data_IF_195421252622
#
_entry.id   IF_195421252622
#
_cell.length_a   1.000
_cell.length_b   1.000
_cell.length_c   1.000
_cell.angle_alpha   90.00
_cell.angle_beta   90.00
_cell.angle_gamma   90.00
#
_symmetry.space_group_name_H-M   'P 1'
#
loop_
_entity.id
_entity.type
_entity.pdbx_description
1 polymer ?
#
# COMPACT_ATOMS: atom_id res chain seq x y z
N UNK A 1 -43.73 -6.46 37.24
CA UNK A 1 -44.40 -5.12 37.20
C UNK A 1 -44.31 -4.09 36.32
N UNK A 2 -44.38 -4.12 35.24
CA UNK A 2 -45.10 -2.82 34.30
C UNK A 2 -44.29 -1.53 34.60
N UNK A 3 -43.96 -0.20 33.93
CA UNK A 3 -44.74 -0.32 32.71
C UNK A 3 -43.81 0.45 31.58
N UNK A 4 -44.57 -0.03 30.29
CA UNK A 4 -44.12 0.24 28.98
C UNK A 4 -44.59 1.41 28.68
N UNK A 5 -43.70 2.14 27.57
CA UNK A 5 -44.45 2.91 26.50
C UNK A 5 -43.94 2.92 25.26
N UNK A 6 -44.72 2.62 24.28
CA UNK A 6 -44.36 2.43 22.57
C UNK A 6 -44.87 3.55 22.04
N UNK A 7 -44.80 4.21 20.76
CA UNK A 7 -44.92 4.26 19.70
C UNK A 7 -45.32 5.75 19.45
N UNK A 8 -45.35 6.68 18.23
CA UNK A 8 -46.01 6.64 16.85
C UNK A 8 -45.09 7.13 16.20
N UNK A 9 -45.32 6.70 14.96
CA UNK A 9 -44.45 6.93 13.58
C UNK A 9 -45.74 8.19 12.66
N UNK A 10 -45.30 8.41 11.91
CA UNK A 10 -45.87 8.90 10.40
C UNK A 10 -45.72 10.07 10.15
N UNK A 11 -45.75 11.55 8.72
CA UNK A 11 -46.10 11.39 7.39
C UNK A 11 -44.67 11.80 6.79
N UNK A 12 -44.18 11.18 5.51
CA UNK A 12 -44.54 11.16 4.13
C UNK A 12 -44.39 12.51 3.38
N UNK A 13 -43.22 12.35 2.14
CA UNK A 13 -43.31 12.96 1.11
C UNK A 13 -42.92 14.24 1.14
N UNK A 14 -41.99 14.96 0.12
CA UNK A 14 -41.84 15.21 -1.41
C UNK A 14 -40.41 15.00 -1.95
N UNK A 15 -40.33 14.51 -3.60
CA UNK A 15 -39.46 14.38 -3.86
C UNK A 15 -38.47 15.66 -4.61
N UNK A 16 -36.98 15.42 -5.20
CA UNK A 16 -37.02 16.12 -6.23
C UNK A 16 -35.31 15.84 -6.38
N UNK A 17 -35.12 15.25 -7.48
CA UNK A 17 -33.18 15.39 -7.80
C UNK A 17 -32.60 16.71 -8.14
N UNK A 18 -31.44 17.11 -8.19
CA UNK A 18 -30.67 17.93 -8.48
C UNK A 18 -29.79 17.49 -10.06
N UNK A 19 -30.41 17.50 -11.47
CA UNK A 19 -29.21 16.75 -11.91
C UNK A 19 -28.85 18.53 -12.80
N UNK A 20 -27.37 18.54 -12.54
CA UNK A 20 -26.66 19.67 -13.62
C UNK A 20 -25.60 18.96 -14.36
N UNK A 21 -26.02 18.73 -15.74
CA UNK A 21 -24.94 18.46 -16.96
C UNK A 21 -24.83 19.82 -17.44
N UNK A 22 -23.94 19.67 -17.63
CA UNK A 22 -22.67 21.19 -18.37
C UNK A 22 -21.89 20.10 -19.41
N UNK A 23 -22.55 20.59 -20.63
CA UNK A 23 -21.49 20.20 -21.61
C UNK A 23 -21.13 21.25 -22.06
N UNK A 24 -19.56 21.33 -23.07
CA UNK A 24 -18.91 21.84 -23.60
C UNK A 24 -18.42 20.75 -24.73
N UNK A 25 -19.30 21.14 -25.74
CA UNK A 25 -18.92 20.88 -27.51
C UNK A 25 -18.50 22.22 -28.08
N UNK A 26 -17.08 22.35 -28.00
CA UNK A 26 -16.12 23.43 -28.71
C UNK A 26 -15.88 22.56 -30.48
N UNK A 27 -16.44 23.08 -31.51
CA UNK A 27 -16.75 23.08 -32.51
C UNK A 27 -16.05 24.33 -33.35
N UNK A 28 -14.80 24.12 -34.54
CA UNK A 28 -14.10 25.23 -34.33
C UNK A 28 -13.97 24.62 -36.37
N UNK A 29 -14.75 26.16 -36.72
CA UNK A 29 -14.91 26.24 -38.34
C UNK A 29 -13.75 26.55 -38.86
N UNK A 30 -13.58 25.97 -39.53
CA UNK A 30 -12.31 26.56 -40.55
C UNK A 30 -12.48 27.50 -41.85
N UNK A 31 -12.16 29.13 -41.64
CA UNK A 31 -12.47 29.39 -42.69
C UNK A 31 -11.22 30.49 -43.43
N UNK A 32 -10.83 30.22 -44.56
CA UNK A 32 -9.71 30.80 -45.31
C UNK A 32 -10.03 31.72 -45.92
N UNK A 33 -9.09 32.86 -46.09
CA UNK A 33 -8.64 33.93 -47.08
C UNK A 33 -7.36 34.36 -47.11
N UNK A 34 -7.00 34.53 -48.31
CA UNK A 34 -5.76 35.23 -49.24
C UNK A 34 -6.08 36.77 -49.40
N UNK A 35 -4.95 37.47 -49.07
CA UNK A 35 -4.77 38.51 -49.29
C UNK A 35 -3.76 39.41 -49.17
N UNK A 36 -2.95 40.14 -50.13
CA UNK A 36 -1.62 40.47 -50.27
C UNK A 36 -0.99 41.98 -49.73
N UNK A 37 0.02 42.46 -49.49
CA UNK A 37 0.80 43.15 -48.78
C UNK A 37 0.63 44.38 -49.04
N UNK A 38 1.09 45.32 -48.24
CA UNK A 38 2.22 46.55 -48.57
C UNK A 38 3.38 47.00 -47.33
N UNK A 39 4.98 46.65 -47.61
CA UNK A 39 5.47 46.89 -46.36
C UNK A 39 6.48 48.01 -46.60
N UNK A 40 6.55 49.06 -45.38
CA UNK A 40 7.73 49.75 -45.23
C UNK A 40 7.78 49.50 -43.20
N UNK A 41 8.94 49.66 -43.20
CA UNK A 41 9.72 50.22 -41.88
C UNK A 41 10.73 49.10 -41.24
N UNK A 42 11.58 49.14 -41.17
CA UNK A 42 13.03 48.87 -40.18
C UNK A 42 12.67 47.47 -39.32
N UNK A 43 13.69 46.81 -39.24
CA UNK A 43 14.01 45.72 -38.52
C UNK A 43 15.25 46.07 -37.27
N UNK A 44 15.49 45.63 -36.25
CA UNK A 44 15.36 43.85 -35.90
C UNK A 44 14.56 43.63 -34.58
N UNK A 45 14.29 42.24 -34.96
CA UNK A 45 13.43 41.44 -34.42
C UNK A 45 14.12 41.09 -32.40
N UNK A 46 12.97 40.03 -31.64
CA UNK A 46 13.81 39.05 -30.98
C UNK A 46 12.83 37.96 -31.68
N UNK A 47 13.87 36.75 -32.01
CA UNK A 47 13.31 36.13 -32.45
C UNK A 47 12.86 34.64 -31.24
N UNK A 48 11.72 34.30 -31.16
CA UNK A 48 11.23 33.53 -30.58
C UNK A 48 11.50 31.95 -31.06
N UNK A 49 12.38 31.20 -31.45
CA UNK A 49 11.95 30.15 -31.97
C UNK A 49 11.79 28.84 -30.95
N UNK A 50 10.94 27.83 -31.36
CA UNK A 50 10.66 26.65 -31.24
C UNK A 50 11.61 25.27 -31.75
N UNK A 51 12.08 25.24 -31.70
CA UNK A 51 13.11 23.80 -32.15
C UNK A 51 13.78 22.74 -30.64
N UNK A 52 13.96 21.13 -31.29
CA UNK A 52 13.22 20.33 -30.60
C UNK A 52 14.15 19.85 -29.80
N UNK A 53 13.47 18.90 -28.50
CA UNK A 53 14.53 17.82 -27.82
C UNK A 53 15.25 17.27 -27.93
N UNK A 54 16.36 17.11 -27.83
CA UNK A 54 17.95 16.30 -27.82
C UNK A 54 17.62 15.84 -26.32
N UNK A 55 17.68 14.56 -26.14
CA UNK A 55 18.46 13.57 -25.06
C UNK A 55 19.89 13.88 -25.19
N UNK A 56 19.89 14.08 -23.82
CA UNK A 56 21.54 14.10 -23.50
C UNK A 56 21.41 12.95 -22.64
N UNK A 57 22.32 11.91 -22.77
CA UNK A 57 23.33 10.93 -22.77
C UNK A 57 24.17 11.39 -21.73
N UNK A 58 24.03 10.40 -20.60
CA UNK A 58 24.53 10.57 -19.23
C UNK A 58 26.06 9.98 -19.19
N UNK A 59 27.00 10.72 -19.51
CA UNK A 59 28.64 10.43 -19.37
C UNK A 59 28.59 9.82 -17.14
N UNK A 60 28.95 8.60 -17.11
CA UNK A 60 30.13 8.84 -16.18
C UNK A 60 30.91 7.56 -16.29
N UNK A 61 32.51 7.61 -16.06
CA UNK A 61 33.37 6.82 -16.41
C UNK A 61 33.40 5.62 -15.49
N UNK A 62 34.28 4.56 -16.38
CA UNK A 62 35.13 3.53 -15.97
C UNK A 62 35.65 3.63 -14.59
N UNK A 63 35.23 1.85 -14.27
CA UNK A 63 36.73 1.16 -13.54
C UNK A 63 35.73 -0.34 -13.52
N UNK A 64 36.31 -1.16 -14.36
CA UNK A 64 37.03 -2.44 -14.11
C UNK A 64 37.24 -3.37 -14.74
N UNK A 65 38.71 -4.02 -15.36
CA UNK A 65 39.45 -5.23 -16.07
C UNK A 65 38.78 -6.29 -16.48
N UNK A 66 39.47 -6.16 -17.45
CA UNK A 66 40.14 -6.70 -18.88
C UNK A 66 39.54 -8.82 -18.39
N UNK A 67 39.06 -9.32 -18.98
CA UNK A 67 38.83 -11.22 -18.67
C UNK A 67 37.63 -11.70 -20.02
N UNK A 68 38.59 -10.77 -21.01
CA UNK A 68 38.10 -12.33 -22.27
C UNK A 68 38.90 -13.40 -22.29
N UNK A 69 38.47 -14.89 -22.66
CA UNK A 69 38.42 -15.53 -23.42
C UNK A 69 38.24 -16.99 -23.49
N UNK A 70 37.41 -17.20 -24.46
CA UNK A 70 37.28 -18.89 -24.90
C UNK A 70 35.33 -19.89 -24.68
N UNK A 71 34.82 -19.42 -25.25
CA UNK A 71 34.13 -20.02 -26.36
C UNK A 71 33.96 -22.04 -25.57
N UNK A 72 33.04 -22.13 -25.43
CA UNK A 72 32.63 -23.21 -26.29
C UNK A 72 31.76 -24.93 -24.78
N UNK A 73 30.50 -24.59 -24.99
CA UNK A 73 29.61 -25.63 -24.93
C UNK A 73 30.03 -26.62 -26.04
N UNK A 74 29.21 -28.06 -25.85
CA UNK A 74 28.48 -28.64 -25.11
C UNK A 74 28.53 -29.80 -24.23
N UNK A 75 27.34 -29.83 -23.57
CA UNK A 75 27.14 -31.47 -22.58
C UNK A 75 27.41 -32.26 -23.50
N UNK A 76 27.85 -33.87 -22.89
CA UNK A 76 26.68 -34.95 -22.81
C UNK A 76 26.76 -35.73 -21.77
N UNK A 77 25.53 -35.84 -20.84
CA UNK A 77 25.53 -37.16 -19.32
C UNK A 77 26.18 -38.06 -20.21
N UNK A 78 26.24 -39.13 -19.05
CA UNK A 78 25.28 -40.02 -18.56
C UNK A 78 25.67 -40.73 -17.29
N UNK A 79 24.59 -41.47 -16.39
CA UNK A 79 24.38 -42.01 -15.54
C UNK A 79 25.84 -42.96 -14.94
N UNK A 80 25.92 -42.84 -13.29
CA UNK A 80 25.55 -43.91 -12.90
C UNK A 80 25.70 -43.68 -10.96
N UNK A 81 24.84 -44.08 -10.46
CA UNK A 81 24.84 -44.94 -8.83
C UNK A 81 25.14 -46.44 -9.18
N UNK A 82 26.07 -47.09 -7.76
CA UNK A 82 25.25 -47.03 -6.43
C UNK A 82 26.03 -47.57 -5.21
N UNK A 83 25.95 -47.47 -3.80
CA UNK A 83 26.58 -47.78 -3.08
C UNK A 83 27.60 -47.62 -2.35
N UNK A 84 28.50 -47.53 -0.93
CA UNK A 84 27.83 -47.79 0.43
C UNK A 84 28.54 -48.43 1.21
N UNK A 85 28.43 -47.31 2.46
CA UNK A 85 28.83 -47.47 4.27
C UNK A 85 30.16 -47.81 4.48
N UNK A 86 30.47 -48.28 5.95
CA UNK A 86 29.93 -47.58 6.79
C UNK A 86 30.82 -46.74 8.15
N UNK A 87 30.83 -46.74 8.88
CA UNK A 87 31.31 -46.58 10.50
C UNK A 87 32.34 -46.25 10.96
N UNK A 88 31.98 -45.47 12.18
CA UNK A 88 32.65 -45.32 13.26
C UNK A 88 31.50 -44.43 14.24
N UNK A 89 31.65 -45.30 15.07
CA UNK A 89 30.73 -45.82 16.38
C UNK A 89 31.37 -45.18 17.59
N UNK A 90 30.86 -43.74 17.91
CA UNK A 90 31.45 -43.67 19.98
C UNK A 90 30.04 -43.41 20.94
N UNK A 91 30.45 -43.81 21.79
CA UNK A 91 29.50 -44.58 22.91
C UNK A 91 28.37 -43.73 22.89
N UNK A 92 27.09 -44.59 23.40
CA UNK A 92 25.89 -44.09 23.99
C UNK A 92 26.56 -43.24 25.31
N UNK A 93 25.81 -41.77 25.03
CA UNK A 93 25.38 -40.89 26.52
C UNK A 93 23.96 -41.53 26.90
N UNK A 94 24.22 -41.46 28.14
CA UNK A 94 22.14 -42.29 28.79
C UNK A 94 21.61 -41.46 28.75
N UNK A 95 20.20 -40.83 28.19
CA UNK A 95 19.29 -40.35 27.80
C UNK A 95 18.78 -40.06 29.30
N UNK A 96 19.05 -38.68 29.76
CA UNK A 96 18.85 -37.82 31.09
C UNK A 96 17.24 -36.59 30.40
N UNK A 97 16.92 -36.72 31.25
CA UNK A 97 15.79 -35.85 31.05
C UNK A 97 14.99 -34.96 29.68
N UNK A 98 13.71 -36.29 29.97
CA UNK A 98 12.56 -35.37 28.90
C UNK A 98 12.58 -33.94 29.08
N UNK A 99 12.48 -32.99 28.20
CA UNK A 99 12.24 -31.50 27.91
C UNK A 99 10.85 -30.86 28.82
N UNK A 100 10.89 -30.78 29.77
CA UNK A 100 9.40 -30.48 30.56
C UNK A 100 8.62 -29.60 28.97
N UNK A 101 7.64 -30.46 28.50
CA UNK A 101 6.35 -30.17 27.53
C UNK A 101 5.62 -28.96 28.31
N UNK A 102 5.38 -28.78 29.45
CA UNK A 102 4.65 -28.06 30.25
C UNK A 102 4.07 -26.67 29.87
N UNK A 103 5.06 -26.05 29.00
CA UNK A 103 4.34 -24.73 28.51
C UNK A 103 3.17 -24.52 27.89
N UNK A 104 2.15 -24.09 28.17
CA UNK A 104 0.66 -24.59 27.52
C UNK A 104 1.08 -23.65 26.54
N UNK A 105 0.57 -24.02 25.37
CA UNK A 105 0.52 -23.56 23.74
C UNK A 105 -0.34 -22.11 23.54
N UNK A 106 -0.25 -21.16 23.28
CA UNK A 106 -0.33 -19.83 23.38
C UNK A 106 -1.73 -20.20 22.37
N UNK A 107 -2.73 -19.42 23.01
CA UNK A 107 -4.08 -19.67 22.29
C UNK A 107 -3.71 -19.08 20.97
N UNK A 108 -4.58 -20.03 20.00
CA UNK A 108 -4.95 -19.60 18.82
C UNK A 108 -5.47 -18.45 18.35
N UNK A 109 -4.95 -17.66 17.70
CA UNK A 109 -5.52 -16.22 17.35
C UNK A 109 -6.85 -16.26 16.51
N UNK A 110 -8.00 -15.39 17.03
CA UNK A 110 -9.23 -15.70 16.52
C UNK A 110 -9.26 -15.87 15.04
N UNK A 111 -10.21 -16.24 13.88
CA UNK A 111 -10.47 -16.24 13.06
C UNK A 111 -10.89 -15.09 11.82
N UNK A 112 -11.27 -14.04 13.09
CA UNK A 112 -11.63 -12.32 13.16
C UNK A 112 -11.25 -11.34 13.64
N UNK A 113 -11.23 -10.35 13.63
CA UNK A 113 -11.04 -9.30 14.58
C UNK A 113 -11.00 -7.77 13.79
N UNK A 114 -12.06 -6.84 14.19
CA UNK A 114 -11.91 -5.44 13.59
C UNK A 114 -11.57 -4.97 14.50
N UNK A 115 -10.54 -3.57 15.06
CA UNK A 115 -10.03 -2.68 16.02
C UNK A 115 -11.29 -1.72 15.71
N UNK A 116 -11.49 -0.80 17.21
CA UNK A 116 -12.38 0.20 17.53
C UNK A 116 -11.13 1.25 17.11
N UNK A 117 -11.76 2.25 16.57
CA UNK A 117 -11.52 3.33 16.20
C UNK A 117 -12.39 4.52 15.30
N UNK A 118 -11.91 5.92 15.52
CA UNK A 118 -12.57 6.93 15.76
C UNK A 118 -12.22 6.81 14.22
N UNK A 119 -12.74 7.40 12.82
CA UNK A 119 -12.56 7.13 11.89
C UNK A 119 -12.59 8.63 11.67
N UNK A 120 -11.08 8.83 10.18
CA UNK A 120 -11.14 9.74 9.77
C UNK A 120 -10.17 9.98 8.72
N UNK A 121 -11.03 10.49 7.66
CA UNK A 121 -11.36 11.09 6.00
C UNK A 121 -9.83 11.83 6.31
N UNK A 122 -8.68 11.75 5.17
CA UNK A 122 -8.35 12.57 4.87
C UNK A 122 -8.41 14.57 5.44
N UNK A 123 -8.00 15.17 5.05
CA UNK A 123 -8.52 17.00 5.62
C UNK A 123 -8.17 17.62 4.52
N UNK A 124 -6.50 17.12 3.62
CA UNK A 124 -5.91 17.26 2.36
C UNK A 124 -6.10 16.18 1.28
N UNK A 125 -5.66 16.67 -0.30
CA UNK A 125 -5.59 15.84 -0.96
C UNK A 125 -4.40 15.06 -0.56
N UNK A 126 -3.03 15.59 -0.36
CA UNK A 126 -1.66 14.90 0.64
C UNK A 126 -2.05 14.54 1.48
N UNK A 127 -3.09 14.53 2.38
CA UNK A 127 -2.77 14.01 3.88
C UNK A 127 -2.93 12.16 3.85
N UNK A 128 -3.36 11.40 2.97
CA UNK A 128 -3.45 10.25 2.87
C UNK A 128 -2.64 9.60 3.70
N UNK A 129 -0.96 9.29 4.06
CA UNK A 129 -0.39 9.26 4.84
C UNK A 129 -0.63 9.67 6.35
N UNK A 130 -0.88 10.74 6.60
CA UNK A 130 -0.97 11.08 8.07
C UNK A 130 -2.34 10.97 8.46
N UNK A 131 -3.34 10.95 7.90
CA UNK A 131 -4.70 9.86 7.95
C UNK A 131 -4.91 8.80 8.09
N UNK A 132 -4.04 8.08 7.25
CA UNK A 132 -3.88 6.15 7.76
C UNK A 132 -3.19 6.45 8.99
N UNK A 133 -2.00 7.40 9.01
CA UNK A 133 -0.74 6.58 10.47
C UNK A 133 -2.31 7.49 11.35
N UNK A 134 -3.07 7.97 11.52
CA UNK A 134 -3.48 8.39 12.46
C UNK A 134 -4.77 7.95 12.83
N UNK A 135 -5.60 6.81 11.47
CA UNK A 135 -6.71 6.16 11.62
C UNK A 135 -5.63 4.18 12.32
N UNK A 136 -4.75 4.47 12.22
CA UNK A 136 -3.81 3.05 12.70
C UNK A 136 -3.35 3.53 14.16
N UNK A 137 -2.91 4.76 14.83
CA UNK A 137 -2.58 5.16 15.95
C UNK A 137 -4.15 4.87 16.96
N UNK A 138 -5.23 5.32 16.20
CA UNK A 138 -5.82 6.05 17.40
C UNK A 138 -6.88 4.49 17.38
N UNK A 139 -6.76 3.60 16.48
CA UNK A 139 -7.22 2.04 16.72
C UNK A 139 -6.03 1.30 17.47
N UNK A 140 -5.03 1.67 17.92
CA UNK A 140 -3.96 1.48 19.54
C UNK A 140 -3.86 2.29 20.39
N UNK A 141 -4.79 2.96 20.77
CA UNK A 141 -5.61 4.24 21.71
C UNK A 141 -4.49 5.23 21.69
N UNK A 142 -4.07 5.82 20.67
CA UNK A 142 -3.25 6.83 20.69
C UNK A 142 -4.18 7.78 19.86
N UNK A 143 -4.62 8.90 20.42
CA UNK A 143 -4.92 9.76 19.52
C UNK A 143 -3.99 11.22 19.02
N UNK A 144 -3.89 11.44 18.06
CA UNK A 144 -2.81 12.56 16.95
C UNK A 144 -3.88 13.08 16.83
N UNK A 145 -3.80 14.33 15.74
CA UNK A 145 -3.65 15.22 14.98
C UNK A 145 -3.21 14.55 13.39
N UNK A 146 -3.69 14.73 12.34
CA UNK A 146 -3.43 14.93 10.76
C UNK A 146 -2.04 16.11 10.44
N UNK A 147 -2.20 17.28 11.27
CA UNK A 147 -1.03 18.23 10.84
C UNK A 147 -0.13 17.93 12.07
N UNK A 148 0.11 17.58 13.04
CA UNK A 148 1.14 16.54 13.88
C UNK A 148 1.83 15.62 13.28
N UNK A 149 1.12 15.07 12.63
CA UNK A 149 1.85 13.64 11.79
C UNK A 149 2.25 14.01 10.30
N UNK A 150 1.35 14.74 9.74
CA UNK A 150 2.03 15.07 8.51
C UNK A 150 3.75 15.98 8.63
N UNK A 151 3.81 17.05 9.82
CA UNK A 151 4.92 17.63 10.16
C UNK A 151 6.16 16.18 10.88
N UNK A 152 5.62 15.41 11.27
CA UNK A 152 6.62 14.28 12.01
C UNK A 152 7.04 12.86 10.99
N UNK A 153 5.72 12.55 9.69
CA UNK A 153 5.97 12.07 8.21
C UNK A 153 6.93 12.69 7.66
N UNK A 154 6.70 14.10 7.61
CA UNK A 154 7.61 15.40 6.47
C UNK A 154 6.67 15.14 5.26
N UNK A 155 5.08 14.63 5.00
CA UNK A 155 4.22 15.37 4.53
C UNK A 155 4.39 16.69 3.82
N UNK A 156 4.51 16.68 1.97
CA UNK A 156 4.27 17.77 1.33
C UNK A 156 2.91 17.72 0.96
N UNK A 157 2.78 19.14 -0.28
CA UNK A 157 1.84 18.41 -1.07
C UNK A 157 2.06 17.51 -2.42
N UNK A 158 3.40 16.73 -2.06
CA UNK A 158 3.47 15.91 -2.99
C UNK A 158 2.94 13.95 -2.80
N UNK A 159 2.79 14.55 -1.13
CA UNK A 159 2.48 13.18 -0.06
C UNK A 159 3.52 13.15 0.98
N UNK A 160 2.80 11.25 1.34
CA UNK A 160 4.35 11.07 2.29
C UNK A 160 5.14 10.20 1.46
N UNK A 161 6.52 10.36 1.97
CA UNK A 161 7.18 9.92 0.95
C UNK A 161 7.56 8.16 0.69
N UNK A 162 7.80 7.83 1.93
CA UNK A 162 7.87 6.46 1.82
C UNK A 162 7.14 5.84 3.02
N UNK A 163 6.99 4.45 3.15
CA UNK A 163 6.88 3.31 4.07
C UNK A 163 7.43 3.29 5.40
N UNK A 164 9.05 4.01 4.97
CA UNK A 164 10.35 3.78 6.01
C UNK A 164 9.27 4.81 7.07
N UNK A 165 8.82 6.27 6.75
CA UNK A 165 8.54 7.36 7.41
C UNK A 165 7.05 6.84 8.37
N UNK A 166 6.28 5.76 7.33
CA UNK A 166 5.11 6.01 8.32
C UNK A 166 5.60 4.84 9.17
N UNK A 167 6.40 4.12 8.95
CA UNK A 167 6.78 3.07 10.24
C UNK A 167 7.54 3.46 11.60
N UNK A 168 8.27 4.75 11.05
CA UNK A 168 9.20 5.55 11.95
C UNK A 168 7.98 6.20 12.58
N UNK A 169 7.17 7.18 12.12
CA UNK A 169 6.76 7.96 12.81
C UNK A 169 5.56 6.75 13.80
N UNK A 170 5.38 6.04 13.35
CA UNK A 170 4.36 4.99 14.21
C UNK A 170 5.03 4.00 15.44
N UNK A 171 6.24 3.64 15.15
CA UNK A 171 7.31 3.74 15.98
C UNK A 171 7.79 4.41 17.49
N UNK A 172 7.41 5.76 16.88
CA UNK A 172 7.72 6.95 18.07
C UNK A 172 6.41 7.06 19.01
N UNK A 173 5.09 6.87 18.23
CA UNK A 173 4.14 6.91 18.90
C UNK A 173 3.61 5.12 19.85
N UNK A 174 3.89 4.36 19.78
CA UNK A 174 3.46 3.08 20.24
C UNK A 174 4.49 2.52 20.80
N UNK A 175 4.34 1.60 21.92
CA UNK A 175 4.79 0.93 23.05
C UNK A 175 4.95 -0.73 22.24
N UNK A 176 5.48 -1.25 22.25
CA UNK A 176 5.50 -2.77 22.58
C UNK A 176 7.25 -3.11 21.49
N UNK A 177 6.79 -4.09 20.73
CA UNK A 177 7.35 -4.39 19.68
C UNK A 177 7.42 -3.69 18.35
N UNK A 178 8.32 -3.18 17.87
CA UNK A 178 8.83 -2.41 16.36
C UNK A 178 7.62 -2.79 15.74
N UNK A 179 7.29 -2.27 15.07
CA UNK A 179 6.59 -1.94 13.40
C UNK A 179 7.75 -1.81 12.57
N UNK A 180 7.88 -3.00 11.73
CA UNK A 180 9.05 -3.29 10.63
C UNK A 180 8.76 -2.60 9.59
N UNK A 181 9.32 -1.96 8.73
CA UNK A 181 8.71 -2.14 7.27
C UNK A 181 9.06 -3.40 6.51
N UNK A 182 8.01 -3.68 5.41
CA UNK A 182 8.16 -5.03 4.62
C UNK A 182 7.92 -3.99 3.54
N UNK A 183 8.80 -4.87 2.43
CA UNK A 183 8.72 -3.98 0.88
C UNK A 183 8.09 -5.79 -0.42
N UNK A 184 7.09 -5.02 -1.07
CA UNK A 184 6.94 -5.82 -2.47
C UNK A 184 7.60 -4.97 -3.54
N UNK A 185 8.39 -6.03 -3.73
CA UNK A 185 9.37 -4.98 -4.98
C UNK A 185 9.02 -5.53 -6.28
N UNK A 186 8.16 -6.00 -6.52
CA UNK A 186 7.35 -6.81 -7.87
C UNK A 186 6.31 -7.77 -7.36
N UNK A 187 6.06 -8.51 -8.53
CA UNK A 187 4.39 -9.33 -7.97
C UNK A 187 4.93 -10.40 -6.87
N UNK A 188 3.91 -10.01 -6.00
CA UNK A 188 3.90 -10.24 -4.65
C UNK A 188 4.11 -12.15 -4.69
N UNK A 189 5.05 -12.56 -3.97
CA UNK A 189 5.29 -14.23 -4.32
C UNK A 189 4.67 -15.03 -2.71
N UNK A 190 3.96 -16.43 -3.02
CA UNK A 190 3.77 -17.37 -1.91
C UNK A 190 4.04 -16.79 -0.60
N UNK A 191 5.24 -16.44 -0.40
CA UNK A 191 6.23 -16.20 0.67
C UNK A 191 5.60 -14.78 1.44
N UNK A 192 5.40 -14.20 0.16
CA UNK A 192 4.96 -12.43 0.73
C UNK A 192 3.65 -12.76 0.96
N UNK A 193 2.99 -13.46 0.36
CA UNK A 193 1.31 -13.16 0.69
C UNK A 193 1.22 -14.22 1.88
N UNK A 194 2.06 -15.50 2.08
CA UNK A 194 1.76 -15.39 3.87
C UNK A 194 2.55 -14.84 4.90
N UNK A 195 3.13 -13.90 4.46
CA UNK A 195 3.97 -13.18 5.48
C UNK A 195 3.22 -11.83 5.59
N UNK A 196 2.65 -11.25 4.80
CA UNK A 196 1.15 -10.43 5.02
C UNK A 196 0.15 -11.00 5.71
N UNK A 197 -0.14 -11.87 5.05
CA UNK A 197 -1.27 -12.38 6.12
C UNK A 197 -1.11 -12.86 7.66
N UNK A 198 0.34 -13.40 8.39
CA UNK A 198 0.88 -13.56 9.24
C UNK A 198 0.85 -12.42 10.34
N UNK A 199 1.37 -11.25 9.28
CA UNK A 199 1.42 -9.73 9.59
C UNK A 199 0.16 -9.40 10.00
N UNK A 200 -0.02 -9.33 9.50
CA UNK A 200 -2.08 -8.50 9.73
C UNK A 200 -2.51 -9.71 10.84
N UNK A 201 -2.59 -10.89 10.80
CA UNK A 201 -3.42 -11.61 11.72
C UNK A 201 -2.37 -11.31 13.77
N UNK A 202 -0.96 -10.78 13.38
CA UNK A 202 -0.35 -10.46 14.51
C UNK A 202 -0.44 -9.35 14.68
N UNK A 203 -0.16 -8.28 14.22
CA UNK A 203 -0.32 -6.99 14.32
C UNK A 203 -2.36 -6.79 15.00
N UNK A 204 -2.48 -6.98 14.23
CA UNK A 204 -4.49 -6.84 14.31
C UNK A 204 -4.66 -7.38 16.03
N UNK A 205 -4.14 -8.78 16.54
CA UNK A 205 -4.07 -9.25 17.68
C UNK A 205 -3.48 -8.45 18.54
N UNK A 206 -2.53 -7.86 18.34
CA UNK A 206 -1.73 -6.54 19.71
C UNK A 206 -2.64 -5.71 19.59
N UNK A 207 -3.65 -5.45 19.39
CA UNK A 207 -4.67 -4.37 19.04
C UNK A 207 -3.76 -2.62 18.63
N UNK A 208 -3.34 -3.27 17.18
CA UNK A 208 -2.13 -2.55 16.57
C UNK A 208 -3.12 -2.62 15.14
N UNK A 209 -2.72 -1.66 13.92
CA UNK A 209 -3.52 -1.19 12.90
C UNK A 209 -1.97 -1.54 11.80
N UNK A 210 -2.12 -1.85 10.63
CA UNK A 210 -0.90 -1.51 9.72
C UNK A 210 -1.42 -0.59 8.74
N UNK A 211 -0.21 0.00 8.33
CA UNK A 211 -0.41 1.19 7.56
C UNK A 211 0.30 0.59 6.19
N UNK A 212 -0.11 0.92 4.75
CA UNK A 212 -0.30 0.02 3.61
C UNK A 212 0.31 1.29 2.88
N UNK A 213 1.08 1.10 1.52
CA UNK A 213 1.31 1.96 0.91
C UNK A 213 0.84 1.55 -0.70
N UNK A 214 -0.15 1.83 -1.21
CA UNK A 214 -0.87 1.11 -2.73
C UNK A 214 -0.32 1.85 -3.45
N UNK A 215 -0.90 1.12 -4.60
CA UNK A 215 -0.62 2.26 -5.88
C UNK A 215 -1.24 1.33 -7.28
N UNK A 216 -1.65 2.27 -7.79
CA UNK A 216 -2.86 1.48 -9.39
C UNK A 216 -4.07 1.11 -8.43
N UNK A 217 -4.45 -0.15 -8.85
CA UNK A 217 -6.07 -0.34 -9.07
C UNK A 217 -6.65 -1.51 -8.21
N UNK A 218 -7.60 -1.81 -7.42
CA UNK A 218 -7.74 -3.03 -6.79
C UNK A 218 -9.33 -2.60 -6.88
N UNK A 219 -10.04 -4.25 -6.36
CA UNK A 219 -11.12 -4.53 -6.42
C UNK A 219 -11.76 -4.53 -5.36
N UNK A 220 -12.47 -4.45 -4.14
CA UNK A 220 -12.86 -4.71 -3.01
C UNK A 220 -13.81 -6.13 -3.12
N UNK A 221 -13.98 -7.08 -2.03
CA UNK A 221 -15.38 -7.89 -2.09
C UNK A 221 -16.47 -8.09 -2.55
N UNK A 222 -17.05 -6.46 -2.72
CA UNK A 222 -18.26 -5.98 -3.11
C UNK A 222 -18.37 -5.88 -4.82
N UNK A 223 -17.23 -5.98 -5.25
CA UNK A 223 -16.83 -5.27 -6.67
C UNK A 223 -17.05 -3.92 -6.87
N UNK A 224 -16.35 -3.01 -5.24
CA UNK A 224 -15.77 -1.51 -5.64
C UNK A 224 -14.67 -1.42 -6.12
N UNK A 225 -14.73 -0.79 -6.97
CA UNK A 225 -12.92 -0.20 -7.96
C UNK A 225 -12.93 0.40 -7.38
N UNK A 226 -11.41 0.76 -6.84
CA UNK A 226 -10.76 1.51 -6.13
C UNK A 226 -9.49 2.04 -7.20
N UNK A 227 -8.89 3.27 -7.28
CA UNK A 227 -7.86 3.66 -8.22
C UNK A 227 -7.09 4.59 -7.50
N UNK A 228 -5.86 4.74 -7.29
CA UNK A 228 -4.78 5.14 -6.97
C UNK A 228 -3.88 5.44 -7.74
N UNK A 229 -3.81 5.31 -9.12
CA UNK A 229 -2.40 5.49 -10.12
C UNK A 229 -1.06 6.29 -9.54
N UNK A 230 -1.20 7.44 -8.80
CA UNK A 230 -0.26 7.95 -7.74
C UNK A 230 0.35 7.27 -6.83
N UNK A 231 -0.24 6.43 -6.57
CA UNK A 231 0.05 5.90 -5.31
C UNK A 231 -1.13 6.71 -3.96
N UNK A 232 -1.45 5.86 -2.72
CA UNK A 232 -2.38 6.40 -1.57
C UNK A 232 -1.46 5.35 -0.31
N UNK A 233 -1.99 6.11 1.13
CA UNK A 233 -1.60 5.31 2.01
C UNK A 233 -3.27 4.75 2.72
N UNK A 234 -3.46 3.79 3.03
CA UNK A 234 -4.79 2.80 3.82
C UNK A 234 -4.09 2.31 4.68
N UNK A 235 -5.19 2.44 6.00
CA UNK A 235 -4.79 1.82 7.25
C UNK A 235 -5.65 0.30 7.17
N UNK A 236 -5.25 -0.41 7.65
CA UNK A 236 -5.70 -2.21 7.71
C UNK A 236 -5.67 -2.30 9.48
N UNK A 237 -7.40 -2.12 9.71
CA UNK A 237 -8.01 -2.01 10.75
C UNK A 237 -8.42 -3.59 11.38
N UNK A 238 -8.41 -4.26 10.52
CA UNK A 238 -9.59 -5.36 10.88
C UNK A 238 -8.96 -6.94 9.83
N UNK A 239 -9.17 -8.21 10.10
CA UNK A 239 -9.15 -9.08 9.34
C UNK A 239 -10.30 -10.12 9.43
N UNK A 240 -11.11 -10.73 8.64
CA UNK A 240 -11.53 -12.28 9.08
C UNK A 240 -11.33 -13.36 8.05
N UNK A 241 -11.85 -14.63 7.84
CA UNK A 241 -11.18 -16.12 7.51
C UNK A 241 -9.49 -16.17 7.59
N UNK A 242 -8.90 -15.93 8.86
CA UNK A 242 -7.88 -16.01 9.42
C UNK A 242 -6.94 -15.27 8.65
N UNK A 243 -7.09 -13.95 8.33
CA UNK A 243 -6.50 -12.99 7.56
C UNK A 243 -6.32 -13.21 6.26
N UNK A 244 -7.33 -13.71 5.69
CA UNK A 244 -7.72 -14.19 4.08
C UNK A 244 -8.09 -12.53 3.51
N UNK A 245 -8.94 -12.18 4.63
CA UNK A 245 -9.67 -10.81 3.44
C UNK A 245 -9.51 -9.84 5.41
N UNK A 246 -9.14 -8.40 4.52
CA UNK A 246 -8.76 -7.50 5.59
C UNK A 246 -10.26 -6.68 5.50
N UNK A 247 -9.94 -5.58 6.26
CA UNK A 247 -10.67 -4.61 6.45
C UNK A 247 -9.49 -2.83 6.34
N UNK A 248 -9.97 -2.33 5.47
CA UNK A 248 -9.28 -0.95 5.09
C UNK A 248 -10.49 -0.35 5.91
N UNK A 249 -9.82 0.77 6.13
CA UNK A 249 -10.15 2.29 6.58
C UNK A 249 -9.34 3.13 5.43
N UNK A 250 -9.92 3.55 4.51
CA UNK A 250 -9.42 4.49 3.48
C UNK A 250 -9.79 5.66 3.81
N UNK A 251 -9.09 6.63 3.69
CA UNK A 251 -9.58 8.61 4.14
C UNK A 251 -9.55 9.21 3.09
N UNK A 252 -9.68 8.39 1.75
CA UNK A 252 -10.06 9.19 0.62
C UNK A 252 -11.30 9.89 0.56
N UNK A 253 -11.99 9.28 0.64
CA UNK A 253 -13.67 9.40 0.61
C UNK A 253 -14.04 8.83 1.80
N UNK A 254 -15.11 10.03 2.39
CA UNK A 254 -15.59 9.94 3.80
C UNK A 254 -16.57 9.69 3.35
N UNK A 255 -17.58 8.87 2.29
CA UNK A 255 -18.49 8.27 2.16
C UNK A 255 -18.48 7.02 1.65
N UNK A 256 -17.11 6.53 1.94
CA UNK A 256 -16.71 4.92 1.57
C UNK A 256 -15.67 4.42 2.63
N UNK A 257 -15.79 5.51 4.36
CA UNK A 257 -14.90 4.96 4.95
C UNK A 257 -14.34 3.58 5.38
N UNK A 258 -14.54 3.07 4.54
CA UNK A 258 -13.59 1.57 4.86
C UNK A 258 -14.55 0.27 4.03
N UNK A 259 -13.73 -0.69 3.50
CA UNK A 259 -14.56 -1.75 2.44
C UNK A 259 -13.46 -2.82 2.72
N UNK A 260 -13.60 -4.27 2.72
CA UNK A 260 -13.23 -5.36 2.42
C UNK A 260 -12.34 -5.83 1.39
N UNK A 261 -11.38 -6.50 1.20
CA UNK A 261 -10.60 -6.28 0.35
C UNK A 261 -9.49 -7.46 0.94
N UNK A 262 -9.34 -8.60 -0.49
CA UNK A 262 -8.41 -9.86 -0.17
C UNK A 262 -7.27 -9.68 0.16
N UNK A 263 -6.68 -10.30 0.89
CA UNK A 263 -5.19 -10.05 1.26
C UNK A 263 -4.32 -10.49 0.18
N UNK A 264 -4.71 -11.13 -0.91
CA UNK A 264 -4.04 -11.42 -2.05
C UNK A 264 -3.99 -9.91 -2.88
N UNK A 265 -5.19 -9.27 -2.85
CA UNK A 265 -5.47 -7.91 -3.50
C UNK A 265 -4.46 -7.00 -3.18
N UNK A 266 -4.80 -6.87 -1.64
CA UNK A 266 -3.99 -6.30 -0.98
C UNK A 266 -2.53 -6.07 -1.22
N UNK A 267 -1.90 -6.93 -1.21
CA UNK A 267 -0.39 -7.57 -1.52
C UNK A 267 0.23 -6.91 -2.98
N UNK A 268 -1.25 -7.54 -4.44
CA UNK A 268 -0.90 -6.91 -5.52
C UNK A 268 -0.79 -5.32 -5.81
N UNK A 269 -1.77 -4.56 -4.96
CA UNK A 269 -2.27 -3.23 -4.87
C UNK A 269 -0.97 -2.47 -3.93
N UNK A 270 -0.14 -3.48 -2.90
CA UNK A 270 1.24 -2.98 -3.01
C UNK A 270 2.46 -3.27 -3.59
N UNK A 271 2.71 -3.52 -4.76
CA UNK A 271 3.58 -3.61 -5.76
C UNK A 271 4.54 -2.60 -5.94
N UNK A 272 5.56 -2.88 -5.96
CA UNK A 272 6.75 -2.10 -5.53
C UNK A 272 6.54 -0.82 -4.96
N UNK A 273 5.64 -1.54 -3.82
CA UNK A 273 5.85 -0.43 -2.07
C UNK A 273 5.79 -1.19 -0.84
N UNK A 274 5.48 -1.10 -0.05
CA UNK A 274 5.69 -1.36 1.23
C UNK A 274 4.58 -0.91 2.35
N UNK A 275 4.39 -1.72 3.29
CA UNK A 275 3.90 -1.50 4.72
C UNK A 275 4.28 -1.73 6.05
N UNK A 276 3.65 -1.10 6.96
CA UNK A 276 4.32 -1.07 8.53
C UNK A 276 3.71 -2.04 9.40
N UNK A 277 4.30 -3.41 9.44
CA UNK A 277 3.94 -4.47 10.43
C UNK A 277 4.43 -4.68 11.98
#
# INVERSE_FOLDING_TARGET
MKHHLKRQLRRLVTQRPYQIVAGATAALVLAGGTGAALATGDAPAPVAGAAPVAELDSRIDEAATTGEVRVADPSPSPSASPSGSPSAAKPAAKATTDPDTSRPAKPKPPSTKVLDYDYQAQTTFYYCGPAAVRNALDAAGVTRSQDELAVALGTTEMGTNSALDTTRVLNQQVKGNPYRTRTIPGAASPAQLDQLRADVVRVINDNRAIVANVVGTATDTNGGWHSFPGGHYVAVVGYKNDGRTVRIADSADPSLPGYWISTIDLANWMVTRGYSA
#
